data_IF_733539290973
#
_entry.id   IF_733539290973
#
_cell.length_a   1.000
_cell.length_b   1.000
_cell.length_c   1.000
_cell.angle_alpha   90.00
_cell.angle_beta   90.00
_cell.angle_gamma   90.00
#
_symmetry.space_group_name_H-M   'P 1'
#
loop_
_entity.id
_entity.type
_entity.pdbx_description
1 polymer ?
#
# COMPACT_ATOMS: atom_id res chain seq x y z
N UNK A 1 -3.66 5.98 15.63
CA UNK A 1 -2.38 6.43 13.92
C UNK A 1 -2.96 5.96 13.23
N UNK A 2 -2.34 6.49 12.11
CA UNK A 2 -2.96 5.84 10.65
C UNK A 2 -1.47 5.29 9.90
N UNK A 3 -1.26 4.24 9.41
CA UNK A 3 -0.41 3.95 8.58
C UNK A 3 -0.48 4.01 7.19
N UNK A 4 -0.40 4.95 6.54
CA UNK A 4 -0.50 4.89 4.99
C UNK A 4 0.69 4.67 3.67
N UNK A 5 0.18 3.62 2.95
CA UNK A 5 1.11 3.15 2.14
C UNK A 5 0.56 3.27 0.57
N UNK A 6 1.27 3.82 -0.22
CA UNK A 6 1.12 3.65 -1.90
C UNK A 6 2.36 2.57 -2.40
N UNK A 7 1.52 1.44 -3.37
CA UNK A 7 2.43 0.93 -4.14
C UNK A 7 2.08 1.24 -5.83
N UNK A 8 2.98 1.57 -6.34
CA UNK A 8 2.50 2.12 -7.53
C UNK A 8 2.63 0.55 -8.40
N UNK A 9 1.48 0.59 -9.59
CA UNK A 9 0.93 -0.16 -10.23
C UNK A 9 2.19 -1.11 -11.38
N UNK A 10 3.18 -0.08 -11.44
CA UNK A 10 4.29 -0.49 -12.26
C UNK A 10 5.65 0.76 -12.21
N UNK A 11 6.57 0.36 -12.80
CA UNK A 11 7.65 1.26 -12.96
C UNK A 11 7.19 2.83 -13.60
N UNK A 12 6.77 1.93 -14.65
CA UNK A 12 6.16 3.54 -15.67
C UNK A 12 5.13 4.17 -15.09
N UNK A 13 4.30 3.61 -13.95
CA UNK A 13 3.66 4.94 -13.51
C UNK A 13 4.15 5.45 -11.95
N UNK A 14 4.85 4.88 -11.47
CA UNK A 14 6.37 5.58 -10.91
C UNK A 14 6.55 6.37 -11.23
N UNK A 15 7.13 6.25 -12.32
CA UNK A 15 8.18 7.90 -13.46
C UNK A 15 7.04 8.83 -13.69
N UNK A 16 5.86 8.37 -13.69
CA UNK A 16 4.73 9.37 -14.46
C UNK A 16 4.87 10.44 -13.18
N UNK A 17 4.42 9.66 -11.75
CA UNK A 17 3.82 10.28 -10.84
C UNK A 17 5.17 11.00 -10.37
N UNK A 18 6.31 10.81 -10.50
CA UNK A 18 7.68 11.31 -10.43
C UNK A 18 7.71 12.75 -11.36
N UNK A 19 7.48 12.77 -12.50
CA UNK A 19 7.67 13.71 -13.30
C UNK A 19 6.42 14.86 -13.61
N UNK A 20 4.83 14.36 -12.75
CA UNK A 20 3.97 15.51 -12.77
C UNK A 20 4.05 15.74 -11.09
N UNK A 21 4.97 15.48 -10.83
CA UNK A 21 5.15 15.98 -8.61
C UNK A 21 4.17 15.28 -7.86
N UNK A 22 3.10 14.49 -8.17
CA UNK A 22 2.04 13.97 -7.19
C UNK A 22 2.90 12.98 -6.64
N UNK A 23 3.90 12.56 -7.18
CA UNK A 23 5.24 11.90 -6.21
C UNK A 23 5.68 12.60 -4.53
N UNK A 24 5.72 13.87 -5.03
CA UNK A 24 6.23 14.79 -3.84
C UNK A 24 5.70 15.10 -2.84
N UNK A 25 3.75 15.02 -3.94
CA UNK A 25 2.70 15.19 -2.89
C UNK A 25 1.98 14.31 -1.66
N UNK A 26 2.62 13.00 -2.28
CA UNK A 26 2.03 12.03 -1.22
C UNK A 26 3.36 11.77 -0.23
N UNK A 27 4.63 11.97 -0.79
CA UNK A 27 5.23 11.76 0.36
C UNK A 27 5.10 12.97 1.25
N UNK A 28 4.62 14.16 0.83
CA UNK A 28 4.81 15.68 1.92
C UNK A 28 3.19 14.89 2.69
N UNK A 29 2.45 13.95 2.28
CA UNK A 29 1.16 13.57 3.27
C UNK A 29 1.52 12.46 3.96
N UNK A 30 2.78 11.91 3.96
CA UNK A 30 3.17 11.14 4.56
C UNK A 30 2.66 9.47 4.28
N UNK A 31 3.11 9.42 2.95
CA UNK A 31 3.05 8.26 2.49
C UNK A 31 4.13 7.63 2.17
N UNK A 32 4.28 6.24 2.52
CA UNK A 32 5.25 5.28 2.91
C UNK A 32 5.40 4.79 1.23
N UNK A 33 6.02 4.77 0.06
CA UNK A 33 6.03 4.64 -1.42
C UNK A 33 6.69 3.35 -0.85
N UNK A 34 6.00 2.19 -1.95
CA UNK A 34 6.20 1.04 -1.63
C UNK A 34 6.95 0.03 -3.11
N UNK A 35 7.54 -0.73 -3.15
CA UNK A 35 7.98 -1.05 -4.70
C UNK A 35 7.13 -1.37 -5.35
N UNK A 36 7.54 -0.65 -6.33
CA UNK A 36 5.79 -1.49 -7.80
C UNK A 36 6.19 -3.27 -8.06
N UNK A 37 5.22 -4.19 -7.53
CA UNK A 37 5.29 -5.09 -7.13
C UNK A 37 4.01 -5.97 -6.80
N UNK A 38 4.33 -7.14 -6.25
CA UNK A 38 2.82 -8.02 -5.94
C UNK A 38 2.68 -7.47 -4.99
N UNK A 39 2.95 -7.04 -3.60
CA UNK A 39 2.96 -6.00 -2.72
C UNK A 39 2.09 -6.51 -1.46
N UNK A 40 1.34 -5.94 -0.83
CA UNK A 40 0.54 -5.59 -0.05
C UNK A 40 -0.86 -6.81 -0.17
N UNK A 41 -1.10 -6.92 -1.32
CA UNK A 41 -2.38 -7.54 -1.42
C UNK A 41 -2.25 -9.12 -0.91
N UNK A 42 -0.92 -9.63 -0.82
CA UNK A 42 -0.30 -10.76 -0.19
C UNK A 42 0.62 -10.48 1.24
N UNK A 43 0.17 -9.71 2.02
CA UNK A 43 1.27 -8.83 2.77
C UNK A 43 2.16 -8.69 2.56
N UNK A 44 2.83 -8.85 1.57
CA UNK A 44 4.14 -8.30 1.18
C UNK A 44 4.70 -6.84 1.14
N UNK A 45 5.75 -6.87 2.09
CA UNK A 45 6.53 -5.27 2.55
C UNK A 45 5.74 -4.48 3.36
N UNK A 46 4.48 -4.92 3.24
CA UNK A 46 3.44 -4.26 4.22
C UNK A 46 2.37 -5.13 4.57
N UNK A 47 1.89 -5.20 5.55
CA UNK A 47 0.41 -6.13 5.96
C UNK A 47 -0.02 -5.08 7.53
N UNK A 48 -2.08 -5.20 7.26
CA UNK A 48 -1.90 -4.66 8.51
C UNK A 48 -2.07 -5.04 9.96
N UNK A 49 -1.61 -4.51 10.85
CA UNK A 49 -1.45 -5.26 12.23
C UNK A 49 -2.81 -6.09 12.82
N UNK A 50 -2.78 -6.57 14.01
CA UNK A 50 -3.49 -7.94 13.88
C UNK A 50 -5.14 -7.25 14.50
N UNK A 51 -5.69 -7.62 14.30
CA UNK A 51 -7.05 -6.50 15.04
C UNK A 51 -7.51 -5.51 14.45
N UNK A 52 -6.74 -4.73 13.69
CA UNK A 52 -6.50 -3.19 13.15
C UNK A 52 -7.30 -3.26 12.06
N UNK A 53 -8.14 -2.35 12.11
CA UNK A 53 -9.32 -1.85 10.42
C UNK A 53 -7.96 -1.78 9.34
N UNK A 54 -8.49 -1.99 8.71
CA UNK A 54 -7.68 -1.36 7.46
C UNK A 54 -8.25 -0.82 5.89
N UNK A 55 -8.05 -0.14 5.05
CA UNK A 55 -9.23 0.12 4.14
C UNK A 55 -7.58 0.04 3.28
N UNK A 56 -8.36 -0.94 1.98
CA UNK A 56 -7.79 -1.11 0.89
C UNK A 56 -8.50 -0.57 -0.95
N UNK A 57 -7.55 -0.59 -1.49
CA UNK A 57 -7.73 -0.82 -3.15
C UNK A 57 -7.52 -1.86 -3.67
N UNK A 58 -7.37 -3.16 -3.16
CA UNK A 58 -7.01 -4.29 -4.03
C UNK A 58 -7.90 -5.27 -4.18
N UNK A 59 -8.47 -5.97 -4.96
CA UNK A 59 -9.53 -6.59 -5.01
C UNK A 59 -10.23 -7.88 -4.00
N UNK A 60 -9.29 -8.08 -2.77
CA UNK A 60 -9.74 -9.14 -2.08
C UNK A 60 -8.85 -9.37 -0.82
N UNK A 61 -10.54 -9.07 0.46
CA UNK A 61 -10.07 -8.75 1.45
C UNK A 61 -10.63 -10.22 2.32
N UNK A 62 -10.91 -11.25 1.64
CA UNK A 62 -11.15 -12.67 2.90
C UNK A 62 -9.87 -12.40 4.09
N UNK A 63 -10.61 -12.82 5.26
CA UNK A 63 -9.52 -12.94 6.41
C UNK A 63 -8.19 -14.22 6.12
N UNK A 64 -6.93 -13.31 6.53
CA UNK A 64 -5.50 -14.00 6.40
C UNK A 64 -5.48 -13.68 5.62
N UNK A 65 -5.70 -12.43 4.59
CA UNK A 65 -5.54 -12.24 2.89
C UNK A 65 -3.94 -11.63 3.18
N UNK A 66 -3.54 -10.97 3.81
CA UNK A 66 -2.52 -10.08 4.31
C UNK A 66 -1.57 -10.59 4.58
N UNK A 67 -1.68 -12.14 5.13
CA UNK A 67 -0.76 -12.88 6.24
C UNK A 67 -0.82 -12.83 7.40
N UNK A 68 -1.39 -11.60 8.32
CA UNK A 68 -2.17 -10.99 9.72
C UNK A 68 -3.38 -12.07 9.98
N UNK A 69 -2.80 -13.01 10.44
CA UNK A 69 -4.59 -13.45 10.65
C UNK A 69 -5.60 -12.67 11.28
N UNK A 70 -5.34 -11.60 12.35
CA UNK A 70 -6.63 -10.61 12.54
C UNK A 70 -6.72 -9.68 11.50
N UNK A 71 -6.61 -9.86 10.10
CA UNK A 71 -6.63 -8.61 9.02
C UNK A 71 -8.01 -8.25 8.96
N UNK A 72 -8.56 -7.08 9.09
CA UNK A 72 -9.55 -6.44 9.14
C UNK A 72 -9.97 -5.53 7.65
#
# INVERSE_FOLDING_TARGET
MVEFAVAPGSREVLNMLAENGALADMISAGARILESGCGPCIGLGFSPGDGVVSLRTFNRNFPGRSGTRGDR
#
